data_IF_536882291585
#
_entry.id   IF_536882291585
#
_cell.length_a   1.000
_cell.length_b   1.000
_cell.length_c   1.000
_cell.angle_alpha   90.00
_cell.angle_beta   90.00
_cell.angle_gamma   90.00
#
_symmetry.space_group_name_H-M   'P 1'
#
loop_
_entity.id
_entity.type
_entity.pdbx_description
1 polymer ?
#
# COMPACT_ATOMS: atom_id res chain seq x y z
N UNK A 1 20.23 -0.56 2.73
CA UNK A 1 19.07 -0.72 1.43
C UNK A 1 19.99 -0.97 0.37
N UNK A 2 20.79 0.00 0.03
CA UNK A 2 21.34 0.26 -1.47
C UNK A 2 21.97 -1.06 -1.80
N UNK A 3 22.73 -1.67 -1.18
CA UNK A 3 22.80 -3.41 -1.83
C UNK A 3 22.28 -4.75 -1.97
N UNK A 4 20.66 -4.20 -1.69
CA UNK A 4 19.21 -5.18 -1.87
C UNK A 4 18.98 -5.10 -3.31
N UNK A 5 19.14 -3.82 -4.14
CA UNK A 5 18.57 -3.65 -5.10
C UNK A 5 19.54 -2.76 -6.15
N UNK A 6 20.45 -3.72 -6.16
CA UNK A 6 21.73 -3.53 -7.16
C UNK A 6 21.09 -3.65 -8.96
N UNK A 7 19.80 -4.82 -8.72
CA UNK A 7 19.09 -5.34 -10.23
C UNK A 7 18.16 -4.06 -10.84
N UNK A 8 17.94 -2.57 -9.97
CA UNK A 8 17.10 -1.90 -10.35
C UNK A 8 15.84 -1.75 -9.38
N UNK A 9 15.66 -0.78 -9.19
CA UNK A 9 14.56 0.06 -8.01
C UNK A 9 13.58 1.22 -8.90
N UNK A 10 12.53 0.47 -9.29
CA UNK A 10 11.14 1.29 -9.53
C UNK A 10 10.50 1.65 -8.21
N UNK A 11 9.87 3.39 -8.42
CA UNK A 11 9.24 3.57 -7.74
C UNK A 11 8.38 4.25 -8.48
N UNK A 12 6.95 3.47 -8.24
CA UNK A 12 5.60 4.28 -8.87
C UNK A 12 4.61 5.08 -7.75
N UNK A 13 4.27 6.18 -8.11
CA UNK A 13 3.37 7.11 -7.40
C UNK A 13 2.53 7.73 -8.30
N UNK A 14 1.11 8.08 -7.85
CA UNK A 14 0.33 9.30 -8.99
C UNK A 14 0.97 10.90 -8.43
N UNK A 15 1.40 10.59 -7.12
CA UNK A 15 1.82 12.01 -7.00
C UNK A 15 3.36 12.44 -7.32
N UNK A 16 3.42 13.46 -8.35
CA UNK A 16 5.00 13.49 -8.37
C UNK A 16 5.85 14.54 -7.26
N UNK A 17 5.18 14.60 -6.52
CA UNK A 17 5.44 15.42 -5.55
C UNK A 17 6.48 14.60 -4.80
N UNK A 18 6.55 13.56 -4.39
CA UNK A 18 7.01 12.81 -3.73
C UNK A 18 8.44 12.51 -3.98
N UNK A 19 8.04 11.70 -5.63
CA UNK A 19 8.61 11.22 -6.71
C UNK A 19 10.38 12.30 -7.18
N UNK A 20 9.51 13.62 -7.03
CA UNK A 20 10.65 14.50 -7.35
C UNK A 20 11.72 14.64 -6.07
N UNK A 21 11.06 14.47 -5.27
CA UNK A 21 12.31 14.98 -4.05
C UNK A 21 13.00 13.30 -3.93
N UNK A 22 12.55 12.30 -4.36
CA UNK A 22 13.51 11.33 -4.92
C UNK A 22 14.34 11.11 -5.83
N UNK A 23 13.54 11.74 -6.97
CA UNK A 23 14.79 11.94 -8.16
C UNK A 23 15.74 13.31 -8.38
N UNK A 24 15.38 14.00 -7.49
CA UNK A 24 16.52 15.29 -7.11
C UNK A 24 17.58 14.29 -6.62
N UNK A 25 17.32 13.78 -5.31
CA UNK A 25 18.40 12.69 -4.45
C UNK A 25 19.50 11.66 -5.26
N UNK A 26 18.55 11.11 -5.98
CA UNK A 26 19.11 10.07 -7.35
C UNK A 26 19.86 10.91 -7.94
N UNK A 27 19.62 12.10 -8.42
CA UNK A 27 20.45 13.03 -9.34
C UNK A 27 21.92 13.63 -8.05
N UNK A 28 21.59 13.91 -7.32
CA UNK A 28 22.63 14.06 -6.50
C UNK A 28 23.70 13.33 -5.77
N UNK A 29 23.42 12.08 -5.92
CA UNK A 29 24.30 10.42 -5.33
C UNK A 29 24.51 9.44 -6.69
N UNK A 30 23.79 9.98 -8.03
CA UNK A 30 24.35 9.62 -8.83
C UNK A 30 23.96 8.08 -9.01
N UNK A 31 22.43 7.69 -8.07
CA UNK A 31 22.09 6.45 -8.63
C UNK A 31 21.79 6.17 -9.63
N UNK A 32 22.45 5.22 -10.38
CA UNK A 32 22.01 4.72 -11.99
C UNK A 32 20.81 3.65 -11.60
N UNK A 33 20.49 3.32 -10.95
CA UNK A 33 19.47 1.62 -10.54
C UNK A 33 18.59 2.40 -9.94
N UNK A 34 17.85 3.52 -9.53
CA UNK A 34 16.78 3.77 -9.21
C UNK A 34 15.46 4.70 -10.13
N UNK A 35 15.03 4.24 -10.62
CA UNK A 35 14.06 5.03 -11.73
C UNK A 35 12.65 5.21 -10.95
N UNK A 36 11.97 6.33 -11.22
CA UNK A 36 10.38 6.91 -10.45
C UNK A 36 9.98 6.98 -11.76
N UNK A 37 8.48 6.63 -11.44
CA UNK A 37 7.60 6.74 -12.57
C UNK A 37 6.33 6.81 -12.08
N UNK A 38 5.67 8.58 -12.19
CA UNK A 38 4.91 9.38 -12.19
C UNK A 38 3.40 8.44 -13.21
N UNK A 39 2.52 7.76 -12.22
CA UNK A 39 1.32 7.31 -13.20
C UNK A 39 0.20 6.50 -11.91
N UNK A 40 -1.04 6.50 -12.24
CA UNK A 40 -1.88 6.34 -11.57
C UNK A 40 -2.06 4.52 -11.28
N UNK A 41 -1.64 3.62 -10.59
CA UNK A 41 -1.59 1.95 -10.63
C UNK A 41 -2.83 1.70 -11.35
N UNK A 42 -3.84 2.15 -10.87
CA UNK A 42 -5.10 1.53 -11.66
C UNK A 42 -5.59 1.80 -13.41
N UNK A 43 -5.08 2.87 -13.36
CA UNK A 43 -5.17 2.89 -14.92
C UNK A 43 -4.10 2.29 -15.35
N UNK A 44 -2.90 1.81 -15.25
CA UNK A 44 -1.81 0.95 -15.41
C UNK A 44 -1.73 -0.33 -15.66
N UNK A 45 -2.04 -1.18 -14.86
CA UNK A 45 -1.87 -2.26 -13.93
C UNK A 45 -3.10 -2.91 -14.63
N UNK A 46 -4.58 -2.54 -14.20
CA UNK A 46 -5.78 -2.73 -13.99
C UNK A 46 -6.65 -3.47 -15.30
N UNK A 47 -5.82 -3.39 -16.45
CA UNK A 47 -5.94 -3.55 -17.56
C UNK A 47 -4.75 -4.45 -18.19
N UNK A 48 -5.49 -5.60 -18.67
CA UNK A 48 -4.22 -6.46 -18.96
C UNK A 48 -3.19 -5.58 -20.37
N UNK A 49 -3.86 -5.22 -21.55
CA UNK A 49 -3.24 -4.73 -22.52
C UNK A 49 -2.19 -3.42 -22.20
N UNK A 50 -3.16 -2.12 -21.12
CA UNK A 50 -2.09 -1.47 -20.34
C UNK A 50 -0.97 -1.92 -19.43
N UNK A 51 -1.58 -2.84 -18.67
CA UNK A 51 -0.09 -3.34 -17.61
C UNK A 51 0.89 -3.94 -18.76
N UNK A 52 0.49 -4.78 -20.00
CA UNK A 52 1.62 -4.94 -20.94
C UNK A 52 2.33 -3.72 -21.53
N UNK A 53 1.61 -3.04 -21.79
CA UNK A 53 2.30 -1.52 -22.55
C UNK A 53 2.86 -1.10 -21.38
N UNK A 54 2.73 -0.88 -20.21
CA UNK A 54 3.40 -0.66 -19.12
C UNK A 54 4.51 -1.34 -18.92
N UNK A 55 4.69 -2.51 -19.27
CA UNK A 55 5.62 -3.45 -18.86
C UNK A 55 6.56 -3.00 -20.09
N UNK A 56 6.42 -3.03 -21.78
CA UNK A 56 6.93 -2.71 -22.69
C UNK A 56 7.70 -1.55 -21.82
N UNK A 57 6.96 0.24 -21.90
CA UNK A 57 7.55 1.35 -21.64
C UNK A 57 7.94 1.44 -21.49
N UNK A 58 7.82 1.64 -19.75
CA UNK A 58 8.09 2.04 -18.19
C UNK A 58 8.77 1.28 -17.56
N UNK A 59 8.96 0.12 -17.83
CA UNK A 59 9.81 -0.82 -17.56
C UNK A 59 10.63 -1.55 -18.43
N UNK A 60 10.42 -1.56 -19.52
CA UNK A 60 11.61 -1.56 -20.62
C UNK A 60 11.49 -3.06 -21.02
N UNK A 61 10.55 -3.79 -20.70
CA UNK A 61 10.68 -5.26 -20.78
C UNK A 61 11.42 -6.05 -19.99
N UNK A 62 11.38 -5.57 -19.13
CA UNK A 62 12.21 -5.95 -17.71
C UNK A 62 11.70 -6.64 -16.94
N UNK A 63 11.51 -7.83 -16.04
CA UNK A 63 10.45 -8.66 -15.53
C UNK A 63 11.08 -8.24 -14.25
N UNK A 64 10.36 -8.13 -12.98
CA UNK A 64 10.45 -7.83 -12.24
C UNK A 64 10.30 -9.17 -11.05
N UNK A 65 11.54 -8.91 -10.32
CA UNK A 65 11.90 -10.62 -9.09
C UNK A 65 11.03 -10.03 -8.25
N UNK A 66 10.47 -8.30 -7.74
CA UNK A 66 9.66 -8.07 -6.12
C UNK A 66 8.96 -6.68 -6.74
N UNK A 67 7.25 -7.09 -6.48
CA UNK A 67 6.64 -6.20 -6.32
C UNK A 67 5.95 -6.02 -4.95
N UNK A 68 5.99 -4.86 -4.49
CA UNK A 68 5.21 -4.17 -3.17
C UNK A 68 4.26 -3.34 -3.40
N UNK A 69 3.20 -3.13 -2.48
CA UNK A 69 1.89 -2.95 -2.34
C UNK A 69 1.80 -2.61 -0.95
N UNK A 70 2.83 -1.85 -0.56
CA UNK A 70 2.70 -1.16 0.68
C UNK A 70 1.98 -0.30 1.16
N UNK A 71 0.55 -0.60 1.76
CA UNK A 71 -0.17 0.28 2.20
C UNK A 71 -1.22 1.17 0.83
N UNK A 72 -0.81 0.26 -0.50
CA UNK A 72 -1.16 1.01 -1.92
C UNK A 72 -2.60 0.43 -1.87
N UNK A 73 -2.99 -0.95 -1.58
CA UNK A 73 -4.11 -1.43 -2.63
C UNK A 73 -5.62 -0.61 -1.45
N UNK A 74 -5.46 0.00 -0.73
CA UNK A 74 -6.32 1.09 -0.22
C UNK A 74 -6.86 2.00 -1.09
N UNK A 75 -6.62 2.21 -2.52
CA UNK A 75 -6.52 3.29 -3.68
C UNK A 75 -7.15 2.63 -4.58
N UNK A 76 -7.76 1.12 -4.31
CA UNK A 76 -8.50 0.52 -5.09
C UNK A 76 -9.32 -0.15 -4.65
N UNK A 77 -10.45 -0.10 -4.91
CA UNK A 77 -11.60 -1.53 -4.67
C UNK A 77 -11.30 -2.92 -4.54
N UNK A 78 -11.55 -3.48 -3.38
CA UNK A 78 -11.11 -5.03 -3.68
C UNK A 78 -11.94 -6.13 -4.34
N UNK A 79 -12.78 -5.60 -5.01
CA UNK A 79 -13.21 -6.23 -6.69
C UNK A 79 -12.31 -6.21 -7.25
N UNK A 80 -11.31 -4.98 -7.72
CA UNK A 80 -10.70 -4.76 -8.09
C UNK A 80 -9.09 -5.74 -8.65
N UNK A 81 -8.96 -6.37 -7.30
CA UNK A 81 -7.66 -6.92 -6.77
C UNK A 81 -7.05 -7.82 -7.46
N UNK A 82 -8.34 -8.96 -7.65
CA UNK A 82 -8.01 -10.22 -8.55
C UNK A 82 -7.34 -9.57 -9.49
N UNK A 83 -7.65 -8.93 -10.56
CA UNK A 83 -7.46 -8.29 -11.46
C UNK A 83 -5.86 -7.79 -11.51
N UNK A 84 -6.10 -6.70 -10.92
CA UNK A 84 -4.77 -6.39 -10.53
C UNK A 84 -3.41 -7.30 -10.62
N UNK A 85 -3.60 -8.29 -9.67
CA UNK A 85 -2.85 -9.85 -9.39
C UNK A 85 -2.81 -10.26 -10.13
N UNK A 86 -3.64 -10.54 -11.07
CA UNK A 86 -3.21 -11.59 -12.38
C UNK A 86 -2.20 -10.77 -13.24
N UNK A 87 -2.84 -9.36 -13.48
CA UNK A 87 -1.73 -8.63 -14.89
C UNK A 87 -0.57 -8.59 -14.23
N UNK A 88 -0.44 -8.20 -13.20
CA UNK A 88 0.72 -7.97 -12.39
C UNK A 88 1.69 -9.66 -12.52
N UNK A 89 1.32 -10.75 -12.69
CA UNK A 89 1.84 -11.95 -12.39
C UNK A 89 2.10 -12.76 -13.58
N UNK A 90 1.12 -11.97 -14.98
CA UNK A 90 0.93 -12.12 -16.28
C UNK A 90 2.37 -11.75 -16.80
N UNK A 91 2.12 -10.21 -17.08
CA UNK A 91 2.98 -9.23 -17.85
C UNK A 91 4.35 -8.15 -17.07
N UNK A 92 4.33 -8.43 -15.71
CA UNK A 92 5.37 -7.70 -15.03
C UNK A 92 6.42 -8.72 -14.09
N UNK A 93 5.50 -9.47 -13.32
CA UNK A 93 6.33 -10.58 -12.79
C UNK A 93 7.02 -11.60 -13.24
N UNK A 94 8.61 -11.95 -12.85
CA UNK A 94 9.41 -12.80 -13.28
C UNK A 94 9.13 -14.26 -12.92
N UNK A 95 9.98 -14.81 -13.36
CA UNK A 95 9.95 -16.33 -12.92
C UNK A 95 10.03 -17.13 -11.53
N UNK A 96 11.10 -16.24 -10.55
CA UNK A 96 11.38 -16.82 -9.47
C UNK A 96 11.47 -15.56 -8.45
N UNK A 97 10.12 -14.88 -9.02
CA UNK A 97 9.83 -13.42 -8.31
C UNK A 97 8.50 -13.50 -7.05
N UNK A 98 8.86 -12.48 -6.56
CA UNK A 98 7.21 -12.42 -5.53
C UNK A 98 6.61 -11.29 -5.25
N UNK A 99 5.40 -11.08 -5.30
CA UNK A 99 4.30 -9.97 -4.58
C UNK A 99 4.17 -9.85 -3.33
N UNK A 100 4.61 -8.74 -2.97
CA UNK A 100 4.09 -8.51 -1.28
C UNK A 100 3.26 -7.54 -1.11
N UNK A 101 2.58 -7.83 0.03
CA UNK A 101 1.51 -6.52 0.16
C UNK A 101 1.11 -6.87 1.58
N UNK A 102 0.56 -5.41 1.83
CA UNK A 102 0.98 -5.30 3.39
C UNK A 102 -0.59 -3.86 3.52
N UNK A 103 -1.62 -4.52 4.17
CA UNK A 103 -2.51 -3.48 5.02
C UNK A 103 -2.64 -3.73 6.31
N UNK A 104 -3.32 -2.44 6.92
CA UNK A 104 -3.69 -2.89 8.37
C UNK A 104 -4.88 -3.94 8.11
N UNK A 105 -5.03 -4.72 9.28
CA UNK A 105 -6.12 -5.67 9.66
C UNK A 105 -7.70 -4.85 9.04
N UNK A 106 -8.55 -5.77 8.45
CA UNK A 106 -9.71 -5.24 8.87
C UNK A 106 -10.48 -5.20 9.72
N UNK A 107 -10.19 -6.14 10.98
CA UNK A 107 -10.72 -6.02 12.33
C UNK A 107 -9.80 -6.44 13.35
N UNK A 108 -10.08 -5.44 14.80
CA UNK A 108 -9.18 -5.76 15.43
C UNK A 108 -10.40 -5.61 16.77
N UNK A 109 -10.03 -6.17 17.89
CA UNK A 109 -10.88 -6.14 19.37
C UNK A 109 -9.59 -5.17 19.96
N UNK A 110 -8.18 -5.06 19.70
CA UNK A 110 -7.21 -4.39 20.65
C UNK A 110 -7.49 -2.64 20.24
N UNK A 111 -8.10 -2.24 21.75
CA UNK A 111 -8.66 -0.52 21.06
C UNK A 111 -7.28 0.24 21.22
N UNK A 112 -5.78 -0.31 21.26
CA UNK A 112 -4.52 0.01 20.70
C UNK A 112 -3.99 -0.01 19.42
N UNK A 113 -5.10 -0.90 18.64
CA UNK A 113 -4.60 -0.83 17.26
C UNK A 113 -4.97 -0.03 16.58
N UNK A 114 -3.85 0.36 15.09
CA UNK A 114 -4.55 1.20 14.00
C UNK A 114 -6.06 1.30 13.36
N UNK A 115 -6.10 -0.41 13.37
CA UNK A 115 -7.08 -0.82 12.81
C UNK A 115 -8.48 -0.49 13.99
N UNK A 116 -8.52 -0.22 14.92
CA UNK A 116 -9.70 -0.48 15.97
C UNK A 116 -9.62 1.45 15.76
N UNK A 117 -8.98 2.24 15.77
CA UNK A 117 -8.96 3.46 15.73
C UNK A 117 -9.37 4.14 14.78
N UNK A 118 -9.18 3.29 13.31
CA UNK A 118 -9.67 3.27 12.05
C UNK A 118 -11.47 3.26 12.23
N UNK A 119 -11.68 1.98 12.71
CA UNK A 119 -13.14 1.57 12.92
C UNK A 119 -13.93 2.43 13.51
N UNK A 120 -13.01 2.77 15.13
CA UNK A 120 -13.88 3.63 15.92
C UNK A 120 -14.30 5.01 15.37
N UNK A 121 -13.08 5.78 14.96
CA UNK A 121 -13.16 6.91 14.64
C UNK A 121 -14.39 7.08 13.38
N UNK A 122 -13.86 6.30 11.76
CA UNK A 122 -14.33 6.94 10.68
C UNK A 122 -15.70 6.09 11.02
N UNK A 123 -16.39 4.89 11.68
CA UNK A 123 -17.46 4.40 11.93
C UNK A 123 -18.31 5.31 12.86
N UNK A 124 -17.74 6.26 13.68
CA UNK A 124 -18.42 7.28 14.14
C UNK A 124 -18.82 8.32 13.65
N UNK A 125 -17.76 8.96 12.69
CA UNK A 125 -17.93 10.44 11.79
C UNK A 125 -18.21 10.10 10.91
N UNK A 126 -17.83 9.24 9.91
CA UNK A 126 -18.36 8.81 8.59
C UNK A 126 -19.55 7.82 8.16
N UNK A 127 -19.59 6.66 9.02
CA UNK A 127 -20.50 5.67 8.82
C UNK A 127 -19.46 4.09 8.51
N UNK A 128 -18.29 4.60 8.33
CA UNK A 128 -17.31 3.76 7.66
C UNK A 128 -16.40 2.53 8.88
N UNK A 129 -16.05 1.88 8.04
CA UNK A 129 -15.05 0.91 8.41
C UNK A 129 -14.40 0.24 7.25
N UNK A 130 -12.69 -0.51 7.78
CA UNK A 130 -12.01 -1.00 7.05
C UNK A 130 -12.40 -2.37 6.72
N UNK A 131 -13.74 -2.45 5.19
CA UNK A 131 -13.64 -3.86 4.87
C UNK A 131 -12.68 -4.40 3.81
N UNK A 132 -11.48 -3.80 3.75
CA UNK A 132 -10.37 -4.47 2.78
C UNK A 132 -9.78 -5.37 3.93
N UNK A 133 -10.00 -6.61 3.34
CA UNK A 133 -9.05 -7.76 3.82
C UNK A 133 -8.10 -8.86 3.26
N UNK A 134 -7.03 -8.66 3.27
CA UNK A 134 -5.88 -9.02 2.81
C UNK A 134 -5.88 -10.75 2.91
N UNK A 135 -6.14 -11.33 4.43
CA UNK A 135 -6.53 -12.80 4.64
C UNK A 135 -8.01 -13.44 3.83
N UNK A 136 -8.54 -12.54 3.31
CA UNK A 136 -10.00 -13.27 2.48
C UNK A 136 -9.30 -13.58 1.30
N UNK A 137 -8.73 -12.24 0.87
CA UNK A 137 -8.13 -12.14 -0.23
C UNK A 137 -7.22 -13.33 -0.84
N UNK A 138 -6.31 -13.49 0.09
CA UNK A 138 -5.49 -14.49 -0.33
C UNK A 138 -6.20 -15.40 -0.10
N UNK A 139 -7.04 -16.14 0.42
CA UNK A 139 -8.20 -17.01 0.25
C UNK A 139 -8.83 -17.12 -1.07
N UNK A 140 -9.13 -16.53 -1.79
CA UNK A 140 -9.39 -15.74 -2.80
C UNK A 140 -9.11 -16.39 -3.67
N UNK A 141 -7.39 -15.70 -3.56
CA UNK A 141 -6.04 -15.87 -4.86
C UNK A 141 -6.27 -17.45 -5.13
N UNK A 142 -6.11 -18.82 -3.84
CA UNK A 142 -5.48 -19.75 -3.44
C UNK A 142 -6.64 -21.02 -4.47
N UNK A 143 -7.98 -20.56 -4.91
CA UNK A 143 -9.07 -21.10 -5.67
C UNK A 143 -8.80 -20.45 -7.32
N UNK A 144 -8.54 -19.82 -7.43
CA UNK A 144 -8.12 -19.13 -8.70
C UNK A 144 -6.82 -20.06 -9.17
N UNK A 145 -7.47 -20.76 -10.51
CA UNK A 145 -6.54 -21.54 -10.93
C UNK A 145 -5.21 -20.86 -11.99
N UNK A 146 -5.51 -19.77 -12.16
CA UNK A 146 -3.43 -19.03 -12.55
C UNK A 146 -2.70 -19.18 -11.50
N UNK A 147 -3.17 -18.75 -10.44
CA UNK A 147 -1.84 -19.10 -9.13
C UNK A 147 -2.11 -20.55 -8.49
N UNK A 148 -2.65 -21.73 -9.14
CA UNK A 148 -2.39 -23.24 -8.60
C UNK A 148 -0.99 -24.19 -8.60
N UNK A 149 -0.01 -22.92 -8.97
CA UNK A 149 1.69 -23.17 -8.61
C UNK A 149 2.46 -22.33 -8.37
N UNK A 150 1.64 -21.13 -7.43
CA UNK A 150 1.84 -19.87 -6.29
C UNK A 150 2.04 -20.69 -4.93
N UNK A 151 3.17 -20.43 -4.46
CA UNK A 151 2.83 -20.65 -2.81
C UNK A 151 1.87 -19.11 -2.18
N UNK A 152 1.30 -18.75 -1.98
CA UNK A 152 0.40 -17.99 -1.21
C UNK A 152 0.31 -18.24 0.17
N UNK A 153 1.06 -16.87 1.03
CA UNK A 153 1.35 -16.73 1.86
C UNK A 153 0.73 -15.64 2.73
N UNK A 154 -0.31 -15.79 3.97
CA UNK A 154 -0.55 -14.72 4.41
C UNK A 154 -0.47 -15.17 5.95
N UNK A 155 0.06 -13.62 6.64
CA UNK A 155 0.10 -13.24 8.07
C UNK A 155 -0.17 -12.08 8.79
N UNK A 156 -1.07 -12.71 9.68
CA UNK A 156 -1.11 -11.04 10.55
C UNK A 156 -0.07 -10.95 11.34
N UNK A 157 1.03 -9.78 11.43
CA UNK A 157 1.74 -9.28 12.50
C UNK A 157 1.17 -7.93 13.29
N UNK A 158 1.96 -7.62 14.74
CA UNK A 158 1.68 -7.05 15.62
C UNK A 158 2.41 -6.09 15.37
N UNK A 159 2.42 -5.07 14.70
CA UNK A 159 3.52 -3.82 14.89
C UNK A 159 3.32 -2.90 15.93
N UNK A 160 4.36 -2.53 16.31
CA UNK A 160 4.19 -1.36 17.50
C UNK A 160 5.06 -0.49 17.03
N UNK A 161 4.79 1.02 17.29
CA UNK A 161 5.56 1.66 16.90
C UNK A 161 5.68 2.59 18.09
N UNK A 162 6.91 2.93 18.56
CA UNK A 162 7.01 4.21 19.88
C UNK A 162 7.74 5.49 18.88
N UNK A 163 7.05 6.88 19.85
CA UNK A 163 7.33 7.62 18.83
C UNK A 163 7.12 8.53 20.20
N UNK A 164 8.34 9.50 20.54
CA UNK A 164 8.76 10.14 21.82
C UNK A 164 7.88 11.56 21.35
N UNK A 165 7.39 11.81 20.18
CA UNK A 165 7.24 13.22 20.47
C UNK A 165 5.52 12.92 19.99
N UNK A 166 4.51 13.71 20.38
CA UNK A 166 3.29 13.86 20.30
C UNK A 166 2.96 14.32 19.22
N UNK A 167 3.36 15.33 18.46
CA UNK A 167 2.89 15.58 17.04
C UNK A 167 2.97 14.70 16.08
N UNK A 168 5.07 14.45 16.15
CA UNK A 168 4.89 13.37 14.65
C UNK A 168 4.32 12.27 15.13
N UNK A 169 3.39 11.58 16.07
CA UNK A 169 2.42 10.45 16.51
C UNK A 169 1.10 11.03 16.11
N UNK A 170 0.53 12.61 16.54
CA UNK A 170 -0.48 12.35 16.16
C UNK A 170 -0.37 12.59 14.60
N UNK A 171 0.82 13.11 13.57
CA UNK A 171 0.62 13.02 12.27
C UNK A 171 0.27 11.43 11.26
N UNK A 172 1.06 10.19 12.14
CA UNK A 172 0.17 8.87 11.71
C UNK A 172 -0.64 9.08 12.29
N UNK A 173 -1.51 9.11 13.50
CA UNK A 173 -2.81 8.70 13.45
C UNK A 173 -3.92 9.58 12.51
N UNK A 174 -3.33 11.21 11.98
CA UNK A 174 -4.43 11.61 11.01
C UNK A 174 -3.86 10.30 9.85
N UNK A 175 -2.37 10.52 9.39
CA UNK A 175 -2.39 9.37 8.09
C UNK A 175 -3.21 8.16 8.25
N UNK A 176 -3.65 7.34 9.56
CA UNK A 176 -4.39 6.56 9.19
C UNK A 176 -6.09 6.62 9.10
N UNK A 177 -6.35 7.79 9.45
CA UNK A 177 -7.48 8.10 9.56
C UNK A 177 -7.59 8.69 7.72
N UNK A 178 -6.91 8.64 7.36
CA UNK A 178 -7.11 9.14 5.56
C UNK A 178 -7.28 7.61 5.34
N UNK A 179 -7.36 6.38 5.43
CA UNK A 179 -7.26 4.95 5.05
C UNK A 179 -8.65 4.04 5.41
N UNK A 180 -9.42 3.55 4.41
CA UNK A 180 -8.95 3.67 2.89
C UNK A 180 -9.73 5.01 2.40
N UNK A 181 -10.50 5.89 3.19
CA UNK A 181 -11.33 6.83 2.32
C UNK A 181 -10.79 7.61 3.32
N UNK A 182 -10.58 8.91 2.34
CA UNK A 182 -10.12 10.57 2.65
C UNK A 182 -10.71 10.88 3.33
N UNK A 183 -10.93 11.39 4.60
CA UNK A 183 -11.79 12.08 5.81
C UNK A 183 -11.35 13.11 6.05
N UNK A 184 -12.54 14.38 5.60
CA UNK A 184 -12.55 15.42 6.04
C UNK A 184 -13.00 16.37 7.89
N UNK A 185 -12.07 15.81 8.49
CA UNK A 185 -12.59 15.89 10.60
C UNK A 185 -12.86 17.38 10.13
N UNK A 186 -13.70 17.81 10.97
CA UNK A 186 -14.05 19.13 11.37
C UNK A 186 -12.99 19.39 12.38
N UNK A 187 -12.42 21.18 12.95
CA UNK A 187 -11.94 21.29 14.39
C UNK A 187 -12.47 20.71 15.65
N UNK A 188 -13.54 20.25 15.63
CA UNK A 188 -14.16 19.78 17.03
C UNK A 188 -13.83 18.40 16.78
N UNK A 189 -14.02 17.32 15.74
CA UNK A 189 -13.92 15.99 15.66
C UNK A 189 -12.45 15.69 15.95
N UNK A 190 -11.40 16.78 15.52
CA UNK A 190 -10.15 16.71 15.54
C UNK A 190 -9.43 17.01 16.84
N UNK A 191 -10.22 17.94 18.00
CA UNK A 191 -10.21 18.33 19.15
C UNK A 191 -10.40 16.47 19.95
N UNK A 192 -11.82 15.99 19.61
CA UNK A 192 -11.66 14.89 20.31
C UNK A 192 -11.46 13.79 20.07
N UNK A 193 -10.70 13.57 18.80
CA UNK A 193 -9.36 12.64 18.36
C UNK A 193 -8.38 12.82 19.57
N UNK A 194 -7.90 13.99 19.10
CA UNK A 194 -6.97 14.19 19.71
C UNK A 194 -6.61 14.31 21.45
N UNK A 195 -7.87 14.32 21.83
CA UNK A 195 -7.69 14.62 23.29
C UNK A 195 -8.01 12.82 23.50
N UNK A 196 -8.58 12.23 22.75
CA UNK A 196 -9.24 10.77 23.09
C UNK A 196 -6.92 10.02 23.20
N UNK A 197 -6.34 10.28 22.06
CA UNK A 197 -5.45 9.77 22.04
C UNK A 197 -4.29 10.20 22.99
N UNK A 198 -4.16 11.71 23.32
CA UNK A 198 -3.57 12.26 24.46
C UNK A 198 -3.94 11.70 26.06
N UNK A 199 -5.16 10.78 26.16
CA UNK A 199 -5.72 10.31 27.02
C UNK A 199 -5.07 8.83 27.03
N UNK A 200 -5.01 8.24 26.14
CA UNK A 200 -4.87 7.11 26.14
C UNK A 200 -3.76 6.44 25.80
N UNK A 201 -2.59 6.75 24.94
CA UNK A 201 -1.57 6.31 24.69
C UNK A 201 -0.45 7.24 25.12
#
# INVERSE_FOLDING_TARGET
>A
MEAAFQGGLYLLDIDPAPLNIVKERIRRQWIKHVKTITADYNKVLMDPVKAERFFQKRLGGKRLDLITLDHSLYYCLESAWEGLFENLYRAILGWRSAIHAVLMASKSDDQYSATWLYNHFAGKYFGEKNDQDLAAFATTLRKNKLFQNVRIISRKHRVKFFIDDFGKFMAVIWMILLYPNVHNCTPEEKGEITEHIYQKF
#
